data_IF_800627061654
#
_entry.id   IF_800627061654
#
_cell.length_a   1.000
_cell.length_b   1.000
_cell.length_c   1.000
_cell.angle_alpha   90.00
_cell.angle_beta   90.00
_cell.angle_gamma   90.00
#
_symmetry.space_group_name_H-M   'P 1'
#
loop_
_entity.id
_entity.type
_entity.pdbx_description
1 polymer ?
#
# COMPACT_ATOMS: atom_id res chain seq x y z
N UNK A 1 -24.73 8.86 10.03
CA UNK A 1 -23.18 8.60 9.91
C UNK A 1 -23.54 7.96 8.63
N UNK A 2 -22.38 8.56 7.99
CA UNK A 2 -21.54 8.27 6.72
C UNK A 2 -20.88 6.73 7.26
N UNK A 3 -20.82 5.26 6.64
CA UNK A 3 -20.41 3.87 7.30
C UNK A 3 -19.17 4.61 6.65
N UNK A 4 -17.86 4.25 7.31
CA UNK A 4 -16.92 4.30 6.86
C UNK A 4 -15.76 3.29 6.67
N UNK A 5 -15.71 3.00 4.90
CA UNK A 5 -15.61 1.64 4.56
C UNK A 5 -13.57 1.75 4.96
N UNK A 6 -13.78 -0.20 5.41
CA UNK A 6 -12.13 0.18 5.18
C UNK A 6 -11.31 -1.07 5.18
N UNK A 7 -10.32 -1.01 4.54
CA UNK A 7 -9.56 -2.09 4.33
C UNK A 7 -8.15 -2.03 4.66
N UNK A 8 -7.89 -3.22 5.37
CA UNK A 8 -7.27 -3.38 6.09
C UNK A 8 -5.86 -4.26 5.22
N UNK A 9 -4.43 -3.58 4.73
CA UNK A 9 -3.68 -4.71 3.64
C UNK A 9 -2.48 -4.57 5.00
N UNK A 10 -1.79 -6.10 4.62
CA UNK A 10 -0.38 -6.40 5.76
C UNK A 10 0.72 -6.00 4.35
N UNK A 11 1.64 -5.38 4.18
CA UNK A 11 2.93 -5.62 4.36
C UNK A 11 3.89 -6.66 4.63
N UNK A 12 4.37 -7.49 3.91
CA UNK A 12 5.30 -8.04 4.22
C UNK A 12 6.41 -7.77 3.90
N UNK A 13 7.67 -7.39 4.08
CA UNK A 13 8.69 -6.98 4.07
C UNK A 13 10.00 -8.06 4.55
N UNK A 14 11.04 -8.37 3.22
CA UNK A 14 12.40 -8.99 4.00
C UNK A 14 13.04 -9.33 3.44
N UNK A 15 14.35 -8.99 4.09
CA UNK A 15 15.58 -8.93 3.14
C UNK A 15 16.16 -10.68 3.38
N UNK A 16 16.48 -11.15 1.91
CA UNK A 16 16.66 -11.64 1.44
C UNK A 16 18.21 -11.99 0.81
N UNK A 17 18.85 -11.49 0.95
CA UNK A 17 20.33 -11.42 0.70
C UNK A 17 20.48 -11.69 -1.33
N UNK A 18 21.14 -12.73 -1.43
CA UNK A 18 21.54 -13.31 -2.78
C UNK A 18 20.85 -14.90 -2.93
N UNK A 19 19.89 -15.15 -3.58
CA UNK A 19 19.74 -16.69 -3.76
C UNK A 19 18.16 -16.95 -2.82
N UNK A 20 17.18 -16.65 -3.86
CA UNK A 20 15.64 -16.86 -3.36
C UNK A 20 14.70 -16.81 -4.53
N UNK A 21 13.68 -16.76 -4.63
CA UNK A 21 12.94 -16.47 -5.61
C UNK A 21 12.82 -15.09 -6.23
N UNK A 22 13.55 -14.11 -5.32
CA UNK A 22 13.92 -12.77 -6.02
C UNK A 22 14.21 -12.04 -7.11
N UNK A 23 15.04 -13.13 -7.90
CA UNK A 23 15.82 -13.06 -8.69
C UNK A 23 17.47 -12.22 -7.86
N UNK A 24 17.80 -11.55 -8.57
CA UNK A 24 18.35 -10.43 -8.39
C UNK A 24 18.10 -9.14 -7.35
N UNK A 25 17.15 -9.17 -6.41
CA UNK A 25 16.52 -8.62 -5.83
C UNK A 25 17.00 -8.86 -4.50
N UNK A 26 17.07 -7.72 -3.41
CA UNK A 26 17.96 -8.21 -2.26
C UNK A 26 16.58 -8.17 -0.88
N UNK A 27 15.63 -7.41 -1.45
CA UNK A 27 14.16 -7.90 -0.89
C UNK A 27 13.26 -7.89 -1.48
N UNK A 28 12.55 -9.26 -0.57
CA UNK A 28 11.41 -9.55 -0.99
C UNK A 28 10.06 -8.52 -0.36
N UNK A 29 9.06 -8.30 -1.07
CA UNK A 29 7.65 -8.09 -0.46
C UNK A 29 6.83 -8.60 -0.99
N UNK A 30 5.33 -8.22 -0.01
CA UNK A 30 3.79 -9.10 -0.20
C UNK A 30 3.50 -8.34 0.18
N UNK A 31 1.77 -8.18 -0.06
CA UNK A 31 0.55 -7.34 0.38
C UNK A 31 -0.28 -8.23 0.58
N UNK A 32 -1.07 -8.26 1.43
CA UNK A 32 -2.52 -9.19 2.20
C UNK A 32 -3.78 -8.44 2.69
N UNK A 33 -4.79 -8.26 1.54
CA UNK A 33 -5.04 -9.01 0.28
C UNK A 33 -3.78 -8.10 -0.47
N UNK A 34 -3.73 -9.20 -1.89
CA UNK A 34 -3.07 -8.95 -2.53
C UNK A 34 -3.80 -8.19 -3.81
N UNK A 35 -5.33 -8.16 -3.94
CA UNK A 35 -6.11 -7.45 -4.24
C UNK A 35 -6.40 -6.15 -3.67
N UNK A 36 -5.93 -4.95 -3.66
CA UNK A 36 -6.71 -3.43 -3.34
C UNK A 36 -7.51 -3.38 -4.22
N UNK A 37 -8.92 -3.30 -4.08
CA UNK A 37 -9.97 -3.34 -4.90
C UNK A 37 -11.71 -2.03 -4.40
N UNK A 38 -11.66 -1.17 -4.74
CA UNK A 38 -12.66 -0.36 -4.28
C UNK A 38 -13.86 -0.66 -4.95
N UNK A 39 -14.99 -1.04 -4.79
CA UNK A 39 -15.97 -1.60 -5.22
C UNK A 39 -17.39 -0.48 -5.39
N UNK A 40 -18.37 -0.48 -6.02
CA UNK A 40 -19.72 0.28 -5.44
C UNK A 40 -20.13 0.30 -4.05
N UNK A 41 -20.10 1.53 -3.84
CA UNK A 41 -20.71 1.98 -2.97
C UNK A 41 -19.98 2.40 -1.60
N UNK A 42 -18.62 1.80 -2.16
CA UNK A 42 -17.27 1.84 -0.94
C UNK A 42 -16.71 2.98 -0.93
N UNK A 43 -17.40 4.40 -1.32
CA UNK A 43 -16.91 5.90 -1.22
C UNK A 43 -17.30 6.61 -0.13
N UNK A 44 -15.93 7.53 0.31
CA UNK A 44 -14.67 7.11 0.35
C UNK A 44 -14.36 5.57 0.91
N UNK A 45 -13.11 4.90 0.66
CA UNK A 45 -12.50 3.51 1.30
C UNK A 45 -11.31 4.39 1.59
N UNK A 46 -11.27 4.10 3.22
CA UNK A 46 -10.18 4.47 3.97
C UNK A 46 -9.47 2.77 3.99
N UNK A 47 -7.69 2.80 3.07
CA UNK A 47 -7.04 2.02 2.64
C UNK A 47 -5.84 2.07 3.62
N UNK A 48 -6.21 1.54 4.52
CA UNK A 48 -4.86 1.43 6.42
C UNK A 48 -3.55 0.30 5.57
N UNK A 49 -2.39 0.33 5.54
CA UNK A 49 -1.11 -0.33 5.10
C UNK A 49 -0.43 -0.36 6.17
N UNK A 50 -0.48 -1.70 6.32
CA UNK A 50 0.62 -1.46 7.56
C UNK A 50 1.78 -2.64 7.40
N UNK A 51 2.84 -2.78 8.25
CA UNK A 51 3.65 -3.88 7.98
C UNK A 51 2.97 -4.93 9.05
N UNK A 52 3.50 -5.88 8.60
CA UNK A 52 3.12 -7.42 9.22
C UNK A 52 4.01 -7.25 10.32
N UNK A 53 3.38 -7.91 11.52
CA UNK A 53 3.43 -8.12 12.27
C UNK A 53 5.34 -8.91 12.69
N UNK A 54 5.64 -9.63 11.78
CA UNK A 54 6.84 -10.65 11.33
C UNK A 54 7.90 -9.58 10.78
N UNK A 55 7.43 -8.57 10.43
CA UNK A 55 8.35 -7.48 9.66
C UNK A 55 9.24 -7.01 10.62
N UNK A 56 10.77 -6.93 10.81
CA UNK A 56 11.79 -6.39 11.68
C UNK A 56 11.35 -4.75 11.61
N UNK A 57 11.64 -4.76 12.87
CA UNK A 57 11.56 -3.17 13.50
C UNK A 57 12.54 -2.10 12.28
N UNK A 58 13.82 -2.45 11.73
CA UNK A 58 14.37 -1.58 11.00
C UNK A 58 14.00 -0.99 9.70
N UNK A 59 12.43 -1.84 9.02
CA UNK A 59 11.94 -0.96 7.59
C UNK A 59 10.87 -0.17 8.78
N UNK A 60 11.25 1.53 7.55
CA UNK A 60 10.44 2.51 7.87
C UNK A 60 9.66 2.56 6.43
N UNK A 61 8.76 2.95 6.32
CA UNK A 61 7.90 3.56 5.48
C UNK A 61 8.50 5.19 5.45
N UNK A 62 9.24 5.36 4.39
CA UNK A 62 9.49 6.86 4.49
C UNK A 62 8.30 8.16 3.35
N UNK A 63 7.77 7.48 2.14
CA UNK A 63 6.92 7.74 1.43
C UNK A 63 5.90 7.19 0.48
N UNK A 64 5.14 7.79 0.11
CA UNK A 64 3.82 7.05 -0.93
C UNK A 64 3.94 7.67 -1.75
N UNK A 65 4.42 7.14 -3.12
CA UNK A 65 4.32 7.55 -4.50
C UNK A 65 2.54 7.06 -4.67
N UNK A 66 2.06 7.78 -5.63
CA UNK A 66 1.48 7.53 -6.89
C UNK A 66 1.15 7.56 -8.25
N UNK A 67 0.33 7.17 -9.08
CA UNK A 67 0.33 7.72 -10.48
C UNK A 67 -1.43 7.84 -10.55
N UNK A 68 -2.01 8.15 -9.55
CA UNK A 68 -3.57 8.75 -9.75
C UNK A 68 -3.35 10.32 -10.90
N UNK A 69 -3.73 10.18 -11.56
CA UNK A 69 -4.39 11.48 -12.50
C UNK A 69 -5.50 11.53 -12.55
N UNK A 70 -6.48 11.22 -11.83
CA UNK A 70 -7.71 11.70 -11.48
C UNK A 70 -8.16 11.71 -9.73
N UNK A 71 -7.13 12.62 -8.89
CA UNK A 71 -7.81 13.09 -8.45
C UNK A 71 -8.73 12.38 -7.08
N UNK A 72 -8.23 10.73 -7.34
CA UNK A 72 -9.13 9.68 -6.83
C UNK A 72 -8.21 9.33 -5.34
N UNK A 73 -6.81 10.04 -4.99
CA UNK A 73 -6.44 9.88 -3.91
C UNK A 73 -6.13 10.52 -3.02
N UNK A 74 -6.34 11.18 -2.01
CA UNK A 74 -6.76 12.11 -1.29
C UNK A 74 -5.29 12.71 -0.90
N UNK A 75 -4.93 13.70 -1.19
CA UNK A 75 -3.60 14.58 -0.06
C UNK A 75 -3.96 15.55 0.77
N UNK A 76 -2.71 15.32 1.86
CA UNK A 76 -1.47 14.35 1.87
C UNK A 76 -2.02 13.16 2.45
N UNK A 77 -1.19 12.14 1.92
CA UNK A 77 -1.36 10.77 2.21
C UNK A 77 -0.98 10.82 4.05
N UNK A 78 -1.49 9.83 4.94
CA UNK A 78 -1.09 10.13 6.13
C UNK A 78 -0.60 8.58 6.66
N UNK A 79 1.12 9.39 6.56
CA UNK A 79 2.04 8.41 7.56
C UNK A 79 1.64 8.33 9.22
N UNK A 80 2.32 7.12 9.41
CA UNK A 80 2.26 7.23 10.94
C UNK A 80 3.80 7.59 11.14
N UNK A 81 3.81 7.90 12.95
CA UNK A 81 4.96 8.77 12.99
C UNK A 81 6.34 7.91 13.05
N UNK A 82 5.74 6.48 13.57
CA UNK A 82 6.77 5.58 13.48
C UNK A 82 7.05 4.73 12.15
N UNK A 83 6.76 5.10 10.92
CA UNK A 83 6.63 4.77 9.89
C UNK A 83 6.29 3.11 9.45
N UNK A 84 5.50 2.77 10.50
CA UNK A 84 5.31 1.56 10.06
C UNK A 84 4.10 1.26 9.59
N UNK A 85 3.04 2.41 8.83
CA UNK A 85 1.67 2.56 8.53
C UNK A 85 1.68 3.59 7.47
N UNK A 86 0.48 3.46 6.55
CA UNK A 86 0.02 4.59 5.95
C UNK A 86 -1.42 4.52 5.91
N UNK A 87 -2.31 5.47 5.99
CA UNK A 87 -3.50 5.60 5.29
C UNK A 87 -3.44 6.15 3.96
N UNK A 88 -4.71 5.66 3.44
CA UNK A 88 -4.40 6.65 1.57
C UNK A 88 -5.78 6.12 1.80
N UNK A 89 -6.74 7.50 1.80
CA UNK A 89 -8.41 7.66 1.20
C UNK A 89 -8.19 7.49 -0.16
N UNK A 90 -9.38 6.70 -0.54
CA UNK A 90 -9.42 6.11 -1.91
C UNK A 90 -10.80 7.14 -2.52
N UNK A 91 -11.34 7.76 -3.31
CA UNK A 91 -12.61 8.41 -3.37
C UNK A 91 -13.09 7.21 -4.32
N UNK A 92 -12.52 6.78 -5.38
CA UNK A 92 -13.42 6.01 -5.95
C UNK A 92 -14.60 6.16 -7.01
N UNK A 93 -14.23 7.15 -7.47
CA UNK A 93 -15.45 8.51 -8.41
C UNK A 93 -15.26 7.60 -9.96
N UNK A 94 -13.81 7.20 -10.42
CA UNK A 94 -14.09 6.97 -11.73
C UNK A 94 -13.01 5.45 -11.91
N UNK A 95 -13.97 4.83 -12.46
CA UNK A 95 -13.35 3.49 -12.92
C UNK A 95 -11.42 3.32 -13.52
N UNK A 96 -10.31 2.67 -12.91
CA UNK A 96 -9.03 3.29 -12.84
C UNK A 96 -8.25 2.63 -12.53
N UNK A 97 -6.96 2.31 -12.79
CA UNK A 97 -5.97 1.34 -12.30
C UNK A 97 -4.73 2.60 -11.76
N UNK A 98 -4.56 1.95 -10.35
CA UNK A 98 -3.52 3.15 -9.80
C UNK A 98 -2.54 2.23 -9.20
N UNK A 99 -1.21 2.61 -9.31
CA UNK A 99 0.06 2.38 -8.86
C UNK A 99 0.46 3.26 -7.79
N UNK A 100 0.16 2.48 -5.89
CA UNK A 100 1.65 3.07 -5.18
C UNK A 100 2.36 2.77 -5.46
N UNK A 101 3.19 3.69 -4.81
CA UNK A 101 4.92 2.97 -4.54
C UNK A 101 5.11 3.29 -3.28
N UNK A 102 5.27 2.82 -2.23
CA UNK A 102 5.90 2.76 -0.75
C UNK A 102 7.44 2.43 -0.84
N UNK A 103 7.83 3.87 -0.98
CA UNK A 103 9.24 3.65 -0.41
C UNK A 103 9.58 3.47 1.07
N UNK A 104 10.54 2.66 1.22
CA UNK A 104 10.80 1.56 2.30
C UNK A 104 12.22 1.88 2.74
N UNK A 105 12.23 2.21 3.77
CA UNK A 105 14.23 1.91 4.10
C UNK A 105 14.45 0.88 5.21
N UNK A 106 15.29 0.48 4.72
CA UNK A 106 15.95 -0.66 5.40
C UNK A 106 17.42 -0.09 6.10
N UNK A 107 16.94 0.41 7.79
CA UNK A 107 17.55 1.44 8.73
C UNK A 107 19.32 1.39 9.06
N UNK A 108 18.95 -0.56 8.92
CA UNK A 108 20.53 -0.92 9.49
C UNK A 108 21.18 -0.52 7.89
N UNK A 109 20.39 -0.93 7.07
CA UNK A 109 21.36 -0.37 5.68
C UNK A 109 21.76 0.51 4.93
N UNK A 110 21.18 1.53 5.64
CA UNK A 110 20.95 2.63 5.00
C UNK A 110 20.29 2.68 3.42
N UNK A 111 19.40 1.41 3.10
CA UNK A 111 19.19 1.54 1.87
C UNK A 111 17.69 1.86 1.10
N UNK A 112 16.91 2.60 0.55
CA UNK A 112 15.62 2.92 0.12
C UNK A 112 15.59 1.56 -1.02
N UNK A 113 14.20 1.14 -1.32
CA UNK A 113 13.89 0.24 -2.06
C UNK A 113 12.01 0.69 -2.19
N UNK A 114 11.36 0.49 -2.75
CA UNK A 114 9.92 0.22 -3.28
C UNK A 114 9.48 -1.08 -3.43
N UNK A 115 8.18 -0.79 -2.73
CA UNK A 115 7.12 -1.81 -2.57
C UNK A 115 5.61 -1.38 -3.47
N UNK A 116 5.58 -1.72 -4.46
CA UNK A 116 4.39 -1.10 -5.53
C UNK A 116 2.88 -1.92 -5.48
N UNK A 117 1.95 -1.92 -4.38
CA UNK A 117 1.00 -2.74 -4.78
C UNK A 117 0.22 -2.23 -6.00
N UNK A 118 -0.92 -2.90 -6.27
CA UNK A 118 -1.71 -1.84 -7.52
C UNK A 118 -3.23 -2.00 -6.72
N UNK A 119 -3.83 -0.97 -7.23
CA UNK A 119 -5.01 -0.29 -6.94
C UNK A 119 -6.31 -0.27 -7.64
N UNK A 120 -7.26 -1.37 -7.84
CA UNK A 120 -8.22 -1.04 -8.51
C UNK A 120 -9.54 -0.27 -7.74
N UNK A 121 -9.84 0.39 -9.16
CA UNK A 121 -11.02 1.64 -8.41
C UNK A 121 -12.13 1.07 -9.58
N UNK A 122 -13.09 0.53 -9.15
CA UNK A 122 -14.49 0.35 -10.31
C UNK A 122 -15.71 0.38 -9.20
N UNK A 123 -16.43 1.89 -9.60
CA UNK A 123 -17.43 2.11 -9.05
C UNK A 123 -18.97 1.52 -9.27
N UNK A 124 -18.20 0.43 -10.40
CA UNK A 124 -19.96 -0.19 -11.24
C UNK A 124 -19.93 -1.46 -10.60
N UNK A 125 -18.93 -2.15 -10.53
CA UNK A 125 -18.56 -3.60 -9.61
C UNK A 125 -19.27 -3.53 -7.88
N UNK A 126 -20.08 -4.51 -8.30
CA UNK A 126 -19.88 -4.81 -6.45
C UNK A 126 -19.63 -6.79 -6.79
N UNK A 127 -18.57 -6.60 -5.09
CA UNK A 127 -18.30 -8.17 -4.50
C UNK A 127 -19.64 -8.55 -4.72
N UNK A 128 -19.43 -9.88 -5.30
CA UNK A 128 -20.50 -11.08 -4.76
C UNK A 128 -20.12 -11.62 -2.98
#
# INVERSE_FOLDING_TARGET
>A
MTEEHHLCISLTVADVGFGGNTGAGKYFYSFSPDLALACKGQSPLAMRYTFAKEVRPNFKIRSVLTSDSKDQIVQPIMADEDGRGVTVINRNNAATLIFLSFVVEDTDKMILFSCDPQVGNDPKISPR
#
